data_IF_370306315195
#
_entry.id   IF_370306315195
#
_cell.length_a   1.000
_cell.length_b   1.000
_cell.length_c   1.000
_cell.angle_alpha   90.00
_cell.angle_beta   90.00
_cell.angle_gamma   90.00
#
_symmetry.space_group_name_H-M   'P 1'
#
loop_
_entity.id
_entity.type
_entity.pdbx_description
1 polymer ?
#
# COMPACT_ATOMS: atom_id res chain seq x y z
N UNK A 1 15.98 -35.59 -18.87
CA UNK A 1 15.85 -34.19 -17.98
C UNK A 1 16.70 -33.31 -19.17
N UNK A 2 16.15 -31.98 -19.47
CA UNK A 2 16.66 -31.10 -19.33
C UNK A 2 15.33 -30.02 -18.18
N UNK A 3 16.01 -29.91 -16.95
CA UNK A 3 15.35 -29.04 -16.46
C UNK A 3 15.29 -27.89 -16.62
N UNK A 4 14.03 -27.38 -16.58
CA UNK A 4 13.60 -25.70 -16.83
C UNK A 4 14.70 -25.00 -15.58
N UNK A 5 15.42 -23.69 -16.04
CA UNK A 5 15.77 -23.10 -15.13
C UNK A 5 14.80 -22.52 -14.47
N UNK A 6 14.63 -22.60 -12.95
CA UNK A 6 13.52 -21.92 -12.10
C UNK A 6 14.50 -20.56 -12.20
N UNK A 7 14.10 -19.40 -12.58
CA UNK A 7 14.03 -18.49 -12.54
C UNK A 7 14.34 -17.65 -11.16
N UNK A 8 15.74 -17.55 -10.49
CA UNK A 8 16.15 -17.47 -9.02
C UNK A 8 15.18 -16.22 -8.86
N UNK A 9 14.15 -16.37 -7.43
CA UNK A 9 13.26 -15.35 -6.78
C UNK A 9 14.47 -14.34 -6.23
N UNK A 10 15.31 -14.06 -6.67
CA UNK A 10 16.22 -12.88 -5.44
C UNK A 10 15.79 -11.59 -6.48
N UNK A 11 14.19 -10.83 -5.80
CA UNK A 11 13.37 -10.42 -5.89
C UNK A 11 14.93 -9.25 -5.77
N UNK A 12 14.79 -8.25 -6.53
CA UNK A 12 15.44 -6.75 -6.32
C UNK A 12 14.03 -5.87 -5.92
N UNK A 13 14.16 -6.26 -4.31
CA UNK A 13 12.86 -5.66 -3.20
C UNK A 13 11.78 -5.08 -4.07
N UNK A 14 10.60 -5.08 -4.64
CA UNK A 14 9.59 -4.92 -4.75
C UNK A 14 8.95 -4.04 -3.84
N UNK A 15 8.47 -3.08 -4.34
CA UNK A 15 7.57 -2.20 -2.98
C UNK A 15 6.62 -2.72 -2.07
N UNK A 16 5.83 -2.52 -0.79
CA UNK A 16 4.76 -3.22 -0.24
C UNK A 16 4.25 -2.17 -0.63
N UNK A 17 2.65 -2.62 -0.40
CA UNK A 17 1.75 -2.08 -0.47
C UNK A 17 0.77 -2.06 0.79
N UNK A 18 0.79 -1.55 2.22
CA UNK A 18 0.18 -1.60 3.12
C UNK A 18 -1.13 -1.28 4.00
N UNK A 19 -2.18 -2.04 3.52
CA UNK A 19 -3.70 -1.20 3.68
C UNK A 19 -3.78 -1.30 4.90
N UNK A 20 -4.64 -0.59 5.41
CA UNK A 20 -5.41 -0.43 6.83
C UNK A 20 -6.69 -1.26 6.60
N UNK A 21 -7.11 -2.14 7.58
CA UNK A 21 -8.44 -2.87 7.16
C UNK A 21 -8.93 -3.01 9.10
N UNK A 22 -8.76 -1.99 9.65
CA UNK A 22 -9.44 -1.59 11.37
C UNK A 22 -10.05 -1.20 11.05
N UNK A 23 -11.11 -0.92 12.44
CA UNK A 23 -11.98 -0.71 13.12
C UNK A 23 -12.54 0.87 12.35
N UNK A 24 -12.01 1.70 11.64
CA UNK A 24 -11.95 2.51 11.00
C UNK A 24 -11.70 2.30 9.56
N UNK A 25 -10.59 1.92 8.77
CA UNK A 25 -10.75 1.56 7.76
C UNK A 25 -10.85 0.53 7.47
N UNK A 26 -12.39 0.15 6.14
CA UNK A 26 -12.68 -1.00 6.00
C UNK A 26 -14.36 -1.08 6.90
N UNK A 27 -14.62 -0.16 7.41
CA UNK A 27 -16.06 -0.05 8.06
C UNK A 27 -16.80 0.68 7.18
N UNK A 28 -17.73 0.08 6.36
CA UNK A 28 -18.66 0.74 5.20
C UNK A 28 -20.13 1.54 6.43
N UNK A 29 -20.08 1.45 7.60
CA UNK A 29 -20.59 2.36 8.49
C UNK A 29 -19.80 3.94 8.94
N UNK A 30 -18.61 3.44 8.42
CA UNK A 30 -17.64 4.74 8.94
C UNK A 30 -17.11 5.77 7.77
N UNK A 31 -16.92 4.76 6.67
CA UNK A 31 -16.95 5.52 4.78
C UNK A 31 -17.81 4.66 4.32
N UNK A 32 -19.47 5.44 4.58
CA UNK A 32 -20.24 4.96 3.70
C UNK A 32 -19.98 5.15 2.21
N UNK A 33 -20.10 4.22 0.79
CA UNK A 33 -20.31 4.41 -0.47
C UNK A 33 -18.43 3.82 -1.09
N UNK A 34 -18.21 3.64 0.21
CA UNK A 34 -16.61 2.52 -0.40
C UNK A 34 -16.36 1.31 -0.23
N UNK A 35 -16.28 0.61 -1.68
CA UNK A 35 -16.28 -0.83 -1.38
C UNK A 35 -14.93 -1.13 -1.19
N UNK A 36 -14.78 -1.64 0.39
CA UNK A 36 -13.49 -1.89 0.88
C UNK A 36 -12.70 -3.57 0.41
N UNK A 37 -13.84 -4.19 0.15
CA UNK A 37 -13.28 -5.20 -0.40
C UNK A 37 -12.90 -5.50 -2.02
N UNK A 38 -13.38 -4.66 -2.41
CA UNK A 38 -13.21 -4.67 -4.02
C UNK A 38 -11.81 -3.36 -4.22
N UNK A 39 -11.54 -2.78 -3.14
CA UNK A 39 -10.37 -2.37 -3.45
C UNK A 39 -8.84 -3.20 -2.98
N UNK A 40 -9.29 -4.24 -1.90
CA UNK A 40 -8.07 -4.97 -1.55
C UNK A 40 -8.51 -5.90 -3.09
N UNK A 41 -8.93 -6.70 -3.77
CA UNK A 41 -8.85 -6.92 -4.95
C UNK A 41 -7.91 -6.42 -5.77
N UNK A 42 -8.77 -5.06 -6.07
CA UNK A 42 -8.00 -4.34 -6.91
C UNK A 42 -6.21 -3.84 -6.78
N UNK A 43 -6.12 -3.88 -5.33
CA UNK A 43 -4.64 -3.90 -5.13
C UNK A 43 -3.82 -5.12 -5.26
N UNK A 44 -4.49 -6.27 -5.26
CA UNK A 44 -4.20 -7.65 -5.15
C UNK A 44 -3.67 -8.32 -6.57
N UNK A 45 -4.95 -7.99 -7.43
CA UNK A 45 -4.79 -7.74 -8.74
C UNK A 45 -3.51 -7.45 -9.61
N UNK A 46 -3.42 -5.90 -9.19
CA UNK A 46 -2.58 -5.26 -9.30
C UNK A 46 -0.96 -5.40 -9.07
N UNK A 47 -0.88 -6.23 -8.12
CA UNK A 47 0.08 -6.99 -7.22
C UNK A 47 0.33 -8.57 -7.94
N UNK A 48 -0.12 -8.99 -8.85
CA UNK A 48 -0.31 -10.24 -9.19
C UNK A 48 0.26 -9.84 -10.35
N UNK A 49 -0.10 -8.99 -11.12
CA UNK A 49 0.56 -8.24 -12.70
C UNK A 49 1.55 -7.95 -12.52
N UNK A 50 1.92 -6.88 -11.80
CA UNK A 50 3.05 -5.93 -12.26
C UNK A 50 4.44 -6.45 -10.81
N UNK A 51 4.35 -7.56 -9.93
CA UNK A 51 4.88 -8.04 -9.14
C UNK A 51 5.38 -7.26 -7.44
N UNK A 52 4.67 -6.33 -7.38
CA UNK A 52 4.28 -5.54 -6.02
C UNK A 52 4.00 -6.53 -4.72
N UNK A 53 4.13 -6.21 -3.73
CA UNK A 53 3.65 -6.90 -2.65
C UNK A 53 2.72 -5.95 -1.71
N UNK A 54 0.70 -6.57 -1.36
CA UNK A 54 0.26 -6.25 -0.85
C UNK A 54 0.11 -6.91 0.52
N UNK A 55 -0.12 -6.32 1.52
CA UNK A 55 -0.28 -6.73 3.00
C UNK A 55 -1.25 -6.26 3.50
N UNK A 56 -2.23 -6.58 4.47
CA UNK A 56 -3.11 -5.86 5.37
C UNK A 56 -2.53 -6.02 6.79
N UNK A 57 -2.76 -4.64 7.26
CA UNK A 57 -3.06 -4.75 8.53
C UNK A 57 -4.19 -4.51 9.47
N UNK A 58 -4.63 -4.28 11.02
CA UNK A 58 -5.53 -4.15 11.65
C UNK A 58 -5.40 -2.69 11.55
N UNK A 59 -4.77 -1.94 12.19
CA UNK A 59 -4.97 -0.44 12.67
C UNK A 59 -3.22 0.38 12.15
N UNK A 60 -3.52 0.88 11.40
CA UNK A 60 -2.18 2.18 10.86
C UNK A 60 -1.88 3.46 11.69
N UNK A 61 -3.20 3.98 12.58
CA UNK A 61 -3.26 5.03 13.68
C UNK A 61 -3.95 6.44 13.08
N UNK A 62 -3.47 6.84 11.66
CA UNK A 62 -4.60 7.92 11.48
C UNK A 62 -6.05 7.72 10.97
N UNK A 63 -6.92 7.77 12.20
CA UNK A 63 -7.88 7.07 11.96
C UNK A 63 -9.02 7.91 11.49
N UNK A 64 -8.91 9.35 11.65
CA UNK A 64 -9.24 10.66 10.99
C UNK A 64 -8.84 10.86 9.74
N UNK A 65 -7.90 9.67 8.49
CA UNK A 65 -7.88 10.04 7.04
C UNK A 65 -8.35 9.56 6.49
N UNK A 66 -9.24 8.46 7.03
CA UNK A 66 -10.16 7.44 6.11
C UNK A 66 -9.14 6.38 5.54
N UNK A 67 -9.31 5.00 5.27
CA UNK A 67 -8.96 3.86 4.29
C UNK A 67 -7.38 4.40 4.03
N UNK A 68 -6.78 4.62 4.99
CA UNK A 68 -4.87 4.54 4.81
C UNK A 68 -4.47 3.21 4.59
N UNK A 69 -3.78 4.08 3.25
CA UNK A 69 -2.60 3.03 2.32
C UNK A 69 -1.19 3.70 3.17
N UNK A 70 -0.14 2.77 3.08
CA UNK A 70 1.09 3.01 3.43
C UNK A 70 2.42 2.33 1.86
N UNK A 71 2.94 2.84 1.32
CA UNK A 71 3.33 2.48 0.24
C UNK A 71 5.28 2.53 0.75
N UNK A 72 5.48 1.30 0.76
CA UNK A 72 6.96 0.90 1.37
C UNK A 72 7.95 0.92 0.28
N UNK A 73 8.90 1.61 0.53
CA UNK A 73 9.80 1.50 -0.78
C UNK A 73 10.26 0.39 -0.78
N UNK A 74 10.96 0.00 -2.54
CA UNK A 74 11.32 -0.84 -2.35
C UNK A 74 13.28 -0.59 -2.19
N UNK A 75 14.18 -1.58 -2.33
CA UNK A 75 15.42 -1.46 -1.95
C UNK A 75 16.22 -0.84 -3.10
N UNK A 76 15.61 -0.09 -4.51
CA UNK A 76 16.17 0.75 -4.48
C UNK A 76 15.64 1.86 -4.37
N UNK A 77 14.08 2.18 -4.07
CA UNK A 77 13.31 3.56 -3.72
C UNK A 77 14.79 3.62 -2.55
N UNK A 78 14.29 3.15 -1.40
CA UNK A 78 15.18 3.33 -0.04
C UNK A 78 17.00 3.86 -0.44
N UNK A 79 17.82 3.66 -1.40
CA UNK A 79 18.86 3.50 -2.46
C UNK A 79 18.70 5.20 -2.60
N UNK A 80 17.86 5.18 -3.48
CA UNK A 80 17.51 6.52 -4.22
C UNK A 80 17.02 7.62 -2.82
N UNK A 81 16.84 7.31 -1.51
CA UNK A 81 16.37 8.49 -0.99
C UNK A 81 14.71 8.40 -0.29
N UNK A 82 14.21 7.25 -0.96
CA UNK A 82 12.64 6.82 -0.75
C UNK A 82 12.33 6.67 0.47
N UNK A 83 11.26 7.18 0.77
CA UNK A 83 10.36 6.77 2.77
C UNK A 83 9.27 6.58 2.06
N UNK A 84 8.68 5.68 3.06
CA UNK A 84 7.03 5.41 3.31
C UNK A 84 6.47 6.40 2.96
N UNK A 85 5.42 6.36 1.90
CA UNK A 85 4.11 7.17 1.79
C UNK A 85 2.83 6.85 2.18
N UNK A 86 2.61 7.49 3.02
CA UNK A 86 1.11 7.50 3.80
C UNK A 86 -0.14 8.11 3.25
N UNK A 87 -1.15 7.71 2.62
CA UNK A 87 -2.14 7.64 1.73
C UNK A 87 -3.33 8.05 2.56
N UNK A 88 -3.83 9.31 2.85
CA UNK A 88 -5.24 8.63 3.77
C UNK A 88 -6.57 8.87 2.41
N UNK A 89 -7.97 8.71 2.45
CA UNK A 89 -8.66 9.30 1.60
C UNK A 89 -8.29 8.25 -0.10
N UNK A 90 -8.38 7.19 0.09
CA UNK A 90 -8.52 6.43 -1.36
C UNK A 90 -9.55 5.62 -0.86
N UNK A 91 -10.60 6.34 -1.08
CA UNK A 91 -12.00 5.64 -1.43
C UNK A 91 -12.54 5.30 -2.30
N UNK A 92 -12.10 5.62 -3.49
CA UNK A 92 -12.87 5.14 -4.59
C UNK A 92 -11.67 4.09 -5.63
N UNK A 93 -12.03 3.52 -6.76
CA UNK A 93 -11.12 2.71 -7.65
C UNK A 93 -10.46 3.81 -8.48
N UNK A 94 -10.37 5.13 -8.86
CA UNK A 94 -9.54 6.01 -9.41
C UNK A 94 -8.42 6.06 -8.62
N UNK A 95 -8.58 6.40 -7.09
CA UNK A 95 -7.45 6.63 -6.59
C UNK A 95 -6.32 5.29 -6.01
N UNK A 96 -7.25 4.34 -6.13
CA UNK A 96 -7.15 2.39 -5.77
C UNK A 96 -5.90 2.44 -7.11
N UNK A 97 -6.32 2.80 -8.32
CA UNK A 97 -5.67 2.26 -10.04
C UNK A 97 -4.41 3.54 -9.56
N UNK A 98 -4.17 4.71 -9.00
CA UNK A 98 -3.44 5.04 -9.12
C UNK A 98 -1.91 4.76 -8.47
N UNK A 99 -2.92 3.98 -7.08
CA UNK A 99 -1.35 3.41 -6.07
C UNK A 99 -1.44 2.04 -6.75
N UNK A 100 -1.68 1.61 -7.86
CA UNK A 100 -1.28 -0.05 -8.26
C UNK A 100 -0.40 0.77 -9.18
N UNK A 101 -0.27 1.78 -10.05
CA UNK A 101 -0.07 2.38 -11.05
C UNK A 101 1.43 2.92 -10.66
N UNK A 102 1.46 3.46 -9.81
CA UNK A 102 3.00 4.22 -8.73
C UNK A 102 3.42 2.82 -8.24
N UNK A 103 2.99 1.70 -7.44
CA UNK A 103 3.71 0.40 -6.95
C UNK A 103 4.03 -0.37 -8.32
N UNK A 104 3.48 -0.11 -9.12
CA UNK A 104 4.03 -0.79 -10.41
C UNK A 104 4.92 -0.47 -11.31
N UNK A 105 4.96 1.61 -11.45
CA UNK A 105 6.10 2.12 -11.44
C UNK A 105 7.94 1.81 -11.06
N UNK A 106 7.07 1.61 -9.30
CA UNK A 106 8.53 1.03 -8.62
C UNK A 106 8.37 1.91 -7.34
N UNK A 107 7.05 2.79 -7.15
CA UNK A 107 7.19 3.47 -5.93
C UNK A 107 7.77 4.32 -5.64
N UNK A 108 7.75 4.91 -4.17
CA UNK A 108 8.66 5.50 -3.18
C UNK A 108 10.18 5.60 -3.88
N UNK A 109 10.34 7.08 -4.54
CA UNK A 109 11.89 7.51 -4.51
C UNK A 109 12.55 5.97 -6.08
N UNK A 110 11.48 5.54 -6.84
CA UNK A 110 12.15 5.03 -8.05
C UNK A 110 11.05 5.91 -8.82
N UNK A 111 10.12 5.98 -8.76
CA UNK A 111 8.58 6.85 -9.76
C UNK A 111 8.74 8.29 -8.78
N UNK A 112 7.84 9.41 -9.65
CA UNK A 112 7.20 10.29 -9.20
C UNK A 112 5.37 9.68 -8.68
N UNK A 113 5.35 10.17 -7.90
CA UNK A 113 3.56 9.95 -7.53
C UNK A 113 2.31 10.91 -7.86
N UNK A 114 1.37 10.38 -8.65
CA UNK A 114 0.50 11.11 -9.46
C UNK A 114 0.12 12.12 -8.75
N UNK A 115 0.53 13.50 -9.30
CA UNK A 115 -0.09 14.58 -8.32
C UNK A 115 -1.36 14.38 -7.41
N UNK A 116 -2.61 14.00 -8.33
CA UNK A 116 -3.86 13.63 -7.58
C UNK A 116 -3.34 12.73 -6.08
N UNK A 117 -2.79 11.51 -6.30
CA UNK A 117 -2.17 10.96 -5.18
C UNK A 117 -1.29 11.93 -4.06
N UNK A 118 -0.28 12.41 -4.30
CA UNK A 118 0.10 13.50 -3.91
C UNK A 118 -0.95 14.31 -2.88
N UNK A 119 -1.58 15.02 -3.04
CA UNK A 119 -3.00 15.74 -3.07
C UNK A 119 -3.11 14.89 -1.67
N UNK A 120 -3.50 13.60 -1.63
CA UNK A 120 -3.85 12.69 -0.39
C UNK A 120 -2.63 11.96 0.78
N UNK A 121 -1.84 12.75 0.62
CA UNK A 121 -0.45 12.59 1.41
C UNK A 121 -0.57 13.36 2.82
N UNK A 122 -0.33 12.17 3.58
CA UNK A 122 -0.58 11.99 6.05
C UNK A 122 0.73 11.87 5.92
N UNK A 123 0.92 12.83 6.96
CA UNK A 123 2.05 12.51 8.35
C UNK A 123 1.80 11.03 8.66
N UNK A 124 2.82 10.87 8.71
CA UNK A 124 3.35 9.38 9.40
C UNK A 124 2.93 9.56 11.05
N UNK A 125 1.88 8.79 11.61
CA UNK A 125 2.10 8.78 13.21
C UNK A 125 2.91 9.44 13.82
N UNK A 126 2.98 10.82 14.91
CA UNK A 126 3.90 10.52 15.85
C UNK A 126 4.59 9.70 16.88
N UNK A 127 5.34 9.18 17.14
CA UNK A 127 5.06 7.86 17.58
C UNK A 127 4.80 7.45 18.57
N UNK A 128 3.50 6.60 18.74
CA UNK A 128 3.00 6.19 20.04
C UNK A 128 2.67 4.61 19.48
N UNK A 129 3.26 4.19 19.74
CA UNK A 129 3.31 2.60 19.46
C UNK A 129 2.42 1.63 18.74
N UNK A 130 2.66 1.26 17.86
CA UNK A 130 1.12 0.99 17.03
C UNK A 130 1.21 -0.70 17.70
N UNK A 131 0.35 -0.55 19.14
CA UNK A 131 -0.06 -1.75 19.85
C UNK A 131 -0.35 -3.06 18.66
N UNK A 132 0.52 -3.70 18.00
CA UNK A 132 -0.19 -5.05 17.33
C UNK A 132 -0.49 -6.02 18.41
N UNK A 133 -1.74 -6.11 18.68
CA UNK A 133 -1.93 -6.99 19.64
C UNK A 133 -1.57 -8.56 18.81
N UNK A 134 -0.67 -8.91 19.47
CA UNK A 134 -0.50 -10.66 18.50
C UNK A 134 -1.15 -11.29 19.53
N UNK A 135 -2.49 -11.86 18.42
CA UNK A 135 -3.54 -12.58 19.01
C UNK A 135 -2.51 -14.42 19.36
N UNK A 136 -3.18 -14.68 20.75
CA UNK A 136 -2.89 -15.94 21.19
C UNK A 136 -3.61 -16.68 20.85
#
# INVERSE_FOLDING_TARGET
>A
MPSTPRASLIGSASCTVVVCRGCCCGDARKNPGTDHAWQLELLRAGAAEHGFQVRTTDCLGPCDQANVIVVRPSAAGRRAGGRAAWIGFVMDDEGTEEVVQWAAAGGPGVAEPPLTLELQFIEPPREARVRSRRRR
#
